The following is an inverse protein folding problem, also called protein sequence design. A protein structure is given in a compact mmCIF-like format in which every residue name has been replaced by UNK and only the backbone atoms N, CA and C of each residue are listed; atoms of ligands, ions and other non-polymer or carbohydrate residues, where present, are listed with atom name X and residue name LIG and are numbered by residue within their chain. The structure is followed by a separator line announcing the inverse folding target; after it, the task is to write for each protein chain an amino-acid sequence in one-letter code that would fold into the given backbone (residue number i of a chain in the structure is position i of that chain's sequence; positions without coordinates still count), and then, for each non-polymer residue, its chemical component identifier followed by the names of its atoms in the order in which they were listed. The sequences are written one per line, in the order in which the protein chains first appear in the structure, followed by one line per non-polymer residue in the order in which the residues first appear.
data_IF_464469734519
#
_entry.id   IF_464469734519
#
_cell.length_a   1.000
_cell.length_b   1.000
_cell.length_c   1.000
_cell.angle_alpha   90.00
_cell.angle_beta   90.00
_cell.angle_gamma   90.00
#
_symmetry.space_group_name_H-M   'P 1'
#
loop_
_entity.id
_entity.type
_entity.pdbx_description
1 polymer ?
#
# COMPACT_ATOMS: atom_id res chain seq x y z
N UNK A 1 -22.00 17.14 -18.66
CA UNK A 1 -20.32 16.90 -19.50
C UNK A 1 -20.26 15.19 -20.26
N UNK A 2 -19.72 15.55 -21.31
CA UNK A 2 -19.03 13.68 -21.89
C UNK A 2 -18.25 13.21 -21.23
N UNK A 3 -18.06 12.18 -20.72
CA UNK A 3 -17.49 11.69 -20.22
C UNK A 3 -15.56 11.64 -21.02
N UNK A 4 -15.41 11.67 -22.02
CA UNK A 4 -13.85 11.65 -22.95
C UNK A 4 -13.93 13.08 -22.74
N UNK A 5 -14.57 14.16 -22.50
CA UNK A 5 -14.19 15.42 -22.51
C UNK A 5 -13.70 15.58 -20.61
N UNK A 6 -14.55 14.99 -19.86
CA UNK A 6 -13.85 14.66 -18.47
C UNK A 6 -12.66 14.38 -18.01
N UNK A 7 -12.32 12.90 -18.72
CA UNK A 7 -11.12 12.48 -19.26
C UNK A 7 -9.94 13.19 -19.13
N UNK A 8 -10.37 14.44 -20.39
CA UNK A 8 -8.91 14.53 -21.49
C UNK A 8 -9.04 15.83 -20.07
N UNK A 9 -9.93 16.89 -19.57
CA UNK A 9 -9.67 17.65 -19.30
C UNK A 9 -8.53 17.49 -17.46
N UNK A 10 -9.28 16.03 -16.90
CA UNK A 10 -8.71 15.64 -15.74
C UNK A 10 -7.08 14.69 -16.83
N UNK A 11 -6.79 14.33 -17.61
CA UNK A 11 -5.47 14.55 -17.56
C UNK A 11 -4.71 15.35 -18.01
N UNK A 12 -4.85 16.10 -19.20
CA UNK A 12 -4.70 17.40 -19.25
C UNK A 12 -4.00 18.37 -17.89
N UNK A 13 -4.75 18.03 -16.48
CA UNK A 13 -4.67 18.14 -15.31
C UNK A 13 -3.32 17.63 -14.44
N UNK A 14 -3.57 15.96 -14.85
CA UNK A 14 -2.50 15.36 -14.44
C UNK A 14 -0.80 15.14 -14.95
N UNK A 15 -1.31 15.42 -16.31
CA UNK A 15 -0.59 16.15 -16.79
C UNK A 15 1.02 17.02 -16.36
N UNK A 16 -0.12 18.24 -16.21
CA UNK A 16 0.62 19.78 -15.55
C UNK A 16 1.13 19.41 -13.98
N UNK A 17 0.35 18.70 -13.40
CA UNK A 17 0.64 18.52 -11.92
C UNK A 17 1.59 17.05 -12.02
N UNK A 18 1.94 16.28 -12.82
CA UNK A 18 2.90 15.29 -12.11
C UNK A 18 4.10 14.88 -13.48
N UNK A 19 3.79 15.67 -14.52
CA UNK A 19 4.99 15.24 -15.28
C UNK A 19 6.04 15.74 -15.47
N UNK A 20 7.47 15.07 -15.36
CA UNK A 20 8.42 15.67 -14.38
C UNK A 20 8.71 16.20 -13.35
N UNK A 21 7.84 15.94 -12.42
CA UNK A 21 7.72 16.62 -11.17
C UNK A 21 7.92 15.66 -10.03
N UNK A 22 8.40 15.81 -8.48
CA UNK A 22 8.75 14.89 -7.21
C UNK A 22 7.09 15.26 -6.66
N UNK A 23 6.67 14.28 -6.17
CA UNK A 23 5.55 14.15 -5.24
C UNK A 23 5.62 15.10 -3.83
N UNK A 24 4.40 15.59 -4.11
CA UNK A 24 3.75 16.87 -2.88
C UNK A 24 2.49 17.40 -2.70
N UNK A 25 2.38 18.57 -2.93
CA UNK A 25 0.94 19.22 -2.63
C UNK A 25 -0.04 18.52 -4.25
N UNK A 26 0.63 18.41 -5.29
CA UNK A 26 -0.18 17.55 -7.03
C UNK A 26 -0.39 16.22 -6.38
N UNK A 27 0.12 15.41 -5.21
CA UNK A 27 -0.71 14.75 -5.22
C UNK A 27 -2.50 14.70 -4.25
N UNK A 28 -2.01 15.98 -3.53
CA UNK A 28 -3.35 16.40 -3.07
C UNK A 28 -4.21 16.86 -3.47
N UNK A 29 -4.55 17.71 -4.55
CA UNK A 29 -4.91 18.08 -5.61
C UNK A 29 -5.33 17.42 -6.45
N UNK A 30 -4.71 16.47 -7.07
CA UNK A 30 -5.14 15.19 -7.99
C UNK A 30 -6.25 14.16 -7.12
N UNK A 31 -5.89 14.00 -5.92
CA UNK A 31 -6.57 13.38 -4.42
C UNK A 31 -7.85 13.61 -4.98
N UNK A 32 -7.74 15.39 -4.64
CA UNK A 32 -9.67 16.05 -4.78
C UNK A 32 -10.12 15.98 -5.90
N UNK A 33 -9.56 15.91 -6.92
CA UNK A 33 -10.45 16.27 -8.52
C UNK A 33 -10.21 14.67 -8.93
N UNK A 34 -9.98 13.83 -8.21
CA UNK A 34 -10.26 12.31 -8.40
C UNK A 34 -11.68 11.91 -7.82
N UNK A 35 -11.39 12.29 -6.19
CA UNK A 35 -12.85 12.47 -5.34
C UNK A 35 -13.84 13.01 -6.27
N UNK A 36 -13.75 14.46 -6.93
CA UNK A 36 -15.12 15.09 -7.08
C UNK A 36 -15.54 14.21 -8.35
N UNK A 37 -14.45 14.30 -9.42
CA UNK A 37 -14.98 13.24 -10.23
C UNK A 37 -15.99 12.14 -10.35
N UNK A 38 -15.48 11.21 -9.14
CA UNK A 38 -15.99 9.88 -8.63
C UNK A 38 -17.63 10.24 -7.65
N UNK A 39 -17.04 11.49 -7.25
CA UNK A 39 -18.52 11.58 -6.38
C UNK A 39 -19.50 12.12 -7.88
N UNK A 40 -19.15 12.90 -8.56
CA UNK A 40 -20.00 13.58 -9.36
C UNK A 40 -20.68 12.60 -10.43
N UNK A 41 -20.11 11.25 -10.68
CA UNK A 41 -20.60 10.39 -11.68
C UNK A 41 -21.22 9.28 -10.56
N UNK A 42 -20.86 8.85 -9.61
CA UNK A 42 -21.34 8.22 -8.49
C UNK A 42 -22.06 8.05 -7.33
N UNK A 43 -23.03 9.18 -7.59
CA UNK A 43 -23.53 10.03 -6.56
C UNK A 43 -24.50 8.31 -5.41
N UNK A 44 -24.76 8.65 -4.25
CA UNK A 44 -25.36 8.18 -3.34
C UNK A 44 -24.85 6.87 -2.78
N UNK A 45 -23.17 6.88 -2.98
CA UNK A 45 -22.23 5.48 -2.25
C UNK A 45 -21.89 6.17 -0.66
N UNK A 46 -22.23 6.29 0.12
CA UNK A 46 -22.35 6.77 1.67
C UNK A 46 -20.80 5.66 1.84
N UNK A 47 -20.82 4.50 1.78
CA UNK A 47 -19.79 3.62 2.46
C UNK A 47 -18.63 3.67 1.29
N UNK A 48 -18.26 5.05 0.45
CA UNK A 48 -16.96 5.02 0.08
C UNK A 48 -16.56 6.44 0.27
N UNK A 49 -17.17 7.00 1.67
CA UNK A 49 -16.89 7.94 1.90
C UNK A 49 -15.07 8.21 2.90
N UNK A 50 -15.22 7.07 3.36
CA UNK A 50 -13.93 6.82 4.51
C UNK A 50 -12.79 6.69 3.80
N UNK A 51 -12.83 5.80 2.61
CA UNK A 51 -11.93 5.61 1.45
C UNK A 51 -11.39 6.58 0.96
N UNK A 52 -12.59 7.46 0.61
CA UNK A 52 -12.11 8.56 -0.36
C UNK A 52 -11.22 9.75 0.60
N UNK A 53 -11.60 9.86 2.15
CA UNK A 53 -10.91 9.90 3.42
C UNK A 53 -9.41 10.16 3.70
N UNK A 54 -9.77 8.64 3.39
CA UNK A 54 -8.59 7.55 3.70
C UNK A 54 -6.85 8.22 2.71
N UNK A 55 -7.88 8.02 1.30
CA UNK A 55 -6.99 8.26 0.14
C UNK A 55 -6.52 9.69 0.03
N UNK A 56 -7.52 10.71 0.54
CA UNK A 56 -6.86 12.47 0.50
C UNK A 56 -6.42 12.34 1.40
N UNK A 57 -6.19 11.39 2.65
CA UNK A 57 -5.20 11.38 4.19
C UNK A 57 -4.03 11.59 4.01
N UNK A 58 -3.81 10.07 3.03
CA UNK A 58 -1.98 9.96 2.31
C UNK A 58 -1.55 10.80 1.79
N UNK A 59 -2.36 11.57 0.76
CA UNK A 59 -2.04 12.36 -0.24
C UNK A 59 -1.41 13.46 0.85
N UNK A 60 -2.36 14.35 2.19
CA UNK A 60 -1.95 14.78 2.70
C UNK A 60 -0.85 14.09 3.71
N UNK A 61 -0.20 13.77 4.15
CA UNK A 61 1.02 12.69 5.02
C UNK A 61 1.69 12.72 3.72
N UNK A 62 1.91 12.43 2.71
CA UNK A 62 2.97 12.48 1.22
C UNK A 62 3.42 14.19 1.69
N UNK A 63 2.45 14.77 1.71
CA UNK A 63 2.42 16.33 1.27
C UNK A 63 3.43 16.65 2.82
N UNK A 64 3.64 16.40 3.85
CA UNK A 64 3.58 16.63 5.11
C UNK A 64 5.30 16.23 5.05
N UNK A 65 5.49 15.06 4.43
CA UNK A 65 6.97 14.28 4.22
C UNK A 65 7.16 13.17 3.42
N UNK A 66 7.63 13.79 2.33
CA UNK A 66 7.29 13.12 0.78
C UNK A 66 8.38 11.74 0.69
N UNK A 67 8.42 10.73 1.46
CA UNK A 67 9.04 9.89 1.72
C UNK A 67 8.34 8.48 0.50
N UNK A 68 9.33 7.98 -0.31
CA UNK A 68 8.80 6.56 -0.80
C UNK A 68 8.00 5.61 -0.43
N UNK A 69 7.71 5.21 1.06
CA UNK A 69 7.27 4.94 1.52
C UNK A 69 5.86 5.25 1.72
N UNK A 70 5.39 6.72 2.18
CA UNK A 70 3.79 6.97 2.16
C UNK A 70 3.83 7.31 0.62
N UNK A 71 4.14 7.67 -0.64
CA UNK A 71 3.83 7.92 -1.80
C UNK A 71 3.45 5.97 -2.39
N UNK A 72 4.06 5.27 -1.64
CA UNK A 72 3.29 3.71 -2.25
C UNK A 72 2.22 3.39 -1.51
N UNK A 73 2.40 3.86 0.03
CA UNK A 73 0.89 3.89 0.66
C UNK A 73 -0.40 4.72 0.13
N UNK A 74 0.33 5.82 -0.46
CA UNK A 74 -0.76 6.43 -0.88
C UNK A 74 -1.44 5.93 -2.56
N UNK A 75 -0.79 5.44 -3.32
CA UNK A 75 -1.03 4.19 -4.49
C UNK A 75 -1.75 2.93 -3.93
N UNK A 76 -1.43 2.78 -3.23
CA UNK A 76 -2.79 1.28 -2.05
C UNK A 76 -4.05 2.04 -1.74
N UNK A 77 -3.73 3.27 -1.29
CA UNK A 77 -5.30 3.77 -0.80
C UNK A 77 -5.89 4.25 -1.84
N UNK A 78 -5.35 4.38 -3.67
CA UNK A 78 -6.08 5.21 -4.54
C UNK A 78 -6.53 3.80 -5.06
N UNK A 79 -5.76 2.39 -5.21
CA UNK A 79 -6.32 1.34 -5.66
C UNK A 79 -7.66 0.71 -4.48
N UNK A 80 -7.84 0.76 -3.86
CA UNK A 80 -8.75 0.56 -2.85
C UNK A 80 -9.98 1.21 -2.35
N UNK A 81 -9.64 2.92 -3.05
CA UNK A 81 -11.14 3.46 -3.28
C UNK A 81 -11.61 3.23 -4.19
N UNK A 82 -10.72 3.14 -5.70
CA UNK A 82 -11.13 2.96 -6.58
C UNK A 82 -12.15 1.65 -7.05
N UNK A 83 -11.26 0.61 -6.17
CA UNK A 83 -12.15 -0.85 -6.27
C UNK A 83 -13.17 -0.28 -5.54
N UNK A 84 -13.71 -0.05 -4.09
CA UNK A 84 -14.71 0.37 -3.28
C UNK A 84 -15.43 0.95 -3.27
N UNK A 85 -15.19 1.80 -4.90
CA UNK A 85 -16.00 2.57 -5.83
C UNK A 85 -16.70 1.94 -6.87
N UNK A 86 -15.86 0.93 -7.41
CA UNK A 86 -16.74 -0.10 -8.28
C UNK A 86 -17.37 -1.19 -7.91
N UNK A 87 -17.08 -1.57 -6.70
CA UNK A 87 -17.62 -2.47 -5.69
C UNK A 87 -17.91 -1.86 -4.15
N UNK A 88 -18.58 -1.68 -3.53
CA UNK A 88 -18.71 -0.93 -2.17
C UNK A 88 -18.65 -1.90 -1.22
N UNK A 89 -19.63 -2.74 -1.24
CA UNK A 89 -20.04 -3.89 -0.65
C UNK A 89 -18.79 -5.42 -0.76
N UNK A 90 -17.86 -5.28 -1.17
CA UNK A 90 -16.63 -6.18 -1.12
C UNK A 90 -15.76 -6.10 0.02
N UNK A 91 -14.96 -7.30 0.01
CA UNK A 91 -13.89 -7.28 0.77
C UNK A 91 -13.02 -6.35 0.58
N UNK A 92 -12.36 -6.35 1.53
CA UNK A 92 -10.84 -5.23 1.39
C UNK A 92 -9.37 -5.27 -0.08
N UNK A 93 -9.56 -6.63 0.37
CA UNK A 93 -8.19 -7.75 -0.51
C UNK A 93 -9.12 -7.74 -2.07
N UNK A 94 -9.95 -8.05 -2.73
CA UNK A 94 -10.91 -7.57 -3.82
C UNK A 94 -10.65 -6.43 -4.02
N UNK A 95 -10.92 -5.38 -3.34
CA UNK A 95 -11.52 -3.86 -3.68
C UNK A 95 -9.64 -3.50 -4.35
N UNK A 96 -8.70 -3.62 -3.43
CA UNK A 96 -7.89 -3.77 -4.29
C UNK A 96 -6.98 -4.49 -5.75
N UNK A 97 -7.70 -5.43 -5.93
CA UNK A 97 -7.01 -6.21 -6.57
C UNK A 97 -8.44 -5.51 -7.50
N UNK A 98 -9.67 -5.14 -7.87
CA UNK A 98 -10.58 -4.68 -8.87
C UNK A 98 -9.85 -3.56 -9.06
N UNK A 99 -9.82 -2.70 -7.92
CA UNK A 99 -8.50 -1.22 -8.35
C UNK A 99 -7.58 -1.59 -9.48
N UNK A 100 -6.75 -2.24 -9.21
CA UNK A 100 -5.35 -2.32 -10.05
C UNK A 100 -6.33 -3.33 -11.35
N UNK A 101 -6.95 -3.93 -11.48
CA UNK A 101 -7.73 -4.60 -12.57
C UNK A 101 -8.11 -3.75 -13.44
N UNK A 102 -8.86 -3.18 -13.10
CA UNK A 102 -9.79 -1.39 -13.26
C UNK A 102 -8.89 -0.74 -14.57
N UNK A 103 -7.68 -0.59 -13.55
CA UNK A 103 -6.82 0.35 -14.62
C UNK A 103 -6.03 -0.24 -15.75
N UNK A 104 -5.78 -1.85 -15.87
CA UNK A 104 -5.64 -2.60 -16.87
C UNK A 104 -6.46 -2.68 -17.90
N UNK A 105 -7.11 -3.84 -17.41
CA UNK A 105 -8.57 -4.28 -18.34
C UNK A 105 -9.39 -3.79 -18.80
N UNK A 106 -10.07 -2.63 -18.09
CA UNK A 106 -11.14 -1.44 -18.85
C UNK A 106 -11.16 -0.99 -20.11
N UNK A 107 -9.94 -1.15 -20.71
CA UNK A 107 -9.63 -0.29 -22.22
C UNK A 107 -10.05 -1.61 -23.06
N UNK A 108 -9.66 -2.81 -22.26
CA UNK A 108 -9.91 -4.23 -23.63
C UNK A 108 -11.55 -4.60 -23.10
N UNK A 109 -12.34 -4.02 -22.15
CA UNK A 109 -13.42 -4.59 -21.81
C UNK A 109 -14.25 -3.62 -22.57
N UNK A 110 -13.81 -2.39 -23.04
CA UNK A 110 -14.41 -1.64 -23.17
C UNK A 110 -14.12 -1.16 -24.95
N UNK A 111 -12.93 -2.09 -25.71
CA UNK A 111 -12.88 -2.35 -26.56
C UNK A 111 -13.73 -3.21 -27.24
N UNK A 112 -13.97 -4.67 -26.58
CA UNK A 112 -14.50 -5.56 -27.14
C UNK A 112 -16.16 -5.64 -26.28
N UNK A 113 -16.77 -4.73 -25.73
CA UNK A 113 -18.07 -4.05 -25.68
C UNK A 113 -18.63 -3.49 -26.66
N UNK A 114 -17.45 -2.52 -27.33
CA UNK A 114 -17.82 -1.94 -28.60
C UNK A 114 -17.57 -2.82 -29.74
N UNK A 115 -16.56 -3.42 -30.13
CA UNK A 115 -17.06 -3.98 -31.21
C UNK A 115 -18.53 -5.47 -31.05
N UNK A 116 -18.43 -6.04 -29.93
CA UNK A 116 -19.71 -6.83 -29.53
C UNK A 116 -20.90 -5.89 -29.83
N UNK A 117 -21.20 -4.85 -29.27
CA UNK A 117 -22.05 -4.01 -29.40
C UNK A 117 -22.51 -3.26 -31.31
N UNK A 118 -21.34 -3.46 -32.01
CA UNK A 118 -21.59 -3.15 -33.79
C UNK A 118 -22.31 -4.04 -34.44
N UNK A 119 -23.09 -5.10 -33.50
CA UNK A 119 -23.87 -6.13 -33.85
C UNK A 119 -25.46 -5.62 -33.97
N UNK A 120 -25.26 -4.56 -33.14
CA UNK A 120 -26.93 -3.63 -33.41
C UNK A 120 -26.51 -2.73 -32.86
N UNK A 121 -27.16 -1.49 -33.59
CA UNK A 121 -26.81 -0.37 -34.01
C UNK A 121 -25.13 0.82 -33.71
N UNK A 122 -24.72 0.95 -34.81
CA UNK A 122 -23.76 1.60 -35.31
C UNK A 122 -23.81 3.08 -34.42
N UNK A 123 -22.97 3.10 -33.47
CA UNK A 123 -22.64 4.16 -32.62
C UNK A 123 -21.73 5.21 -33.62
N UNK A 124 -22.63 5.45 -34.30
CA UNK A 124 -21.81 7.22 -35.08
C UNK A 124 -21.57 8.10 -33.94
N UNK A 125 -20.62 8.61 -33.54
CA UNK A 125 -20.54 9.70 -32.97
C UNK A 125 -21.68 10.63 -33.88
N UNK A 126 -22.33 11.67 -32.33
CA UNK A 126 -23.15 12.28 -33.02
C UNK A 126 -22.80 13.43 -33.73
N UNK A 127 -23.78 13.70 -35.11
CA UNK A 127 -22.87 14.07 -36.26
C UNK A 127 -22.34 15.81 -36.05
N UNK A 128 -22.55 16.20 -34.59
CA UNK A 128 -22.57 17.10 -33.59
C UNK A 128 -20.92 17.03 -33.72
N UNK A 129 -20.63 16.21 -33.00
CA UNK A 129 -19.44 16.23 -32.33
C UNK A 129 -18.14 15.33 -33.50
N UNK A 130 -18.54 14.94 -34.73
CA UNK A 130 -17.60 14.74 -35.62
C UNK A 130 -17.13 16.18 -36.44
N UNK A 131 -18.91 16.88 -36.68
CA UNK A 131 -18.28 18.17 -37.08
C UNK A 131 -17.48 19.23 -36.07
N UNK A 132 -17.95 19.30 -34.71
CA UNK A 132 -16.99 20.02 -33.89
C UNK A 132 -15.28 19.34 -34.09
N UNK A 133 -14.76 18.12 -33.96
CA UNK A 133 -14.03 17.33 -34.24
C UNK A 133 -12.99 18.41 -35.25
N UNK A 134 -13.64 17.74 -36.50
CA UNK A 134 -13.39 18.43 -37.78
C UNK A 134 -13.31 19.75 -38.17
N UNK A 135 -13.93 20.72 -37.24
CA UNK A 135 -14.04 22.00 -37.91
C UNK A 135 -12.81 22.43 -36.90
N UNK A 136 -12.56 21.88 -35.40
CA UNK A 136 -11.56 22.33 -34.49
C UNK A 136 -10.49 22.16 -35.61
N UNK A 137 -10.27 20.79 -36.18
CA UNK A 137 -9.31 20.62 -36.50
C UNK A 137 -8.54 21.21 -37.81
N UNK A 138 -9.65 21.62 -38.57
CA UNK A 138 -9.35 22.88 -39.74
C UNK A 138 -9.09 23.79 -39.52
N UNK A 139 -10.02 24.67 -38.19
CA UNK A 139 -9.41 26.08 -37.48
C UNK A 139 -8.49 25.89 -37.20
N UNK A 140 -7.67 24.98 -35.92
CA UNK A 140 -6.22 24.84 -35.93
C UNK A 140 -5.22 24.88 -37.24
N UNK A 141 -5.51 24.19 -38.27
CA UNK A 141 -4.75 24.20 -39.24
C UNK A 141 -4.87 25.52 -39.60
N UNK A 142 -5.81 26.20 -40.00
CA UNK A 142 -6.05 27.64 -40.89
C UNK A 142 -5.26 28.75 -39.51
N UNK A 143 -5.59 28.27 -38.00
CA UNK A 143 -4.53 29.30 -37.14
C UNK A 143 -2.81 29.20 -37.34
N UNK A 144 -2.79 27.95 -37.51
CA UNK A 144 -1.19 27.54 -37.85
C UNK A 144 -0.84 28.13 -39.08
N UNK A 145 -1.33 28.09 -39.83
CA UNK A 145 -1.16 28.79 -41.39
C UNK A 145 -0.99 29.55 -41.86
N UNK A 146 -1.98 30.50 -41.06
CA UNK A 146 -2.28 31.82 -40.87
C UNK A 146 -0.84 32.84 -39.98
N UNK A 147 -0.59 31.92 -39.25
CA UNK A 147 0.17 32.44 -38.02
C UNK A 147 1.72 32.22 -38.64
N UNK A 148 1.73 31.36 -39.12
CA UNK A 148 3.27 31.07 -40.11
C UNK A 148 3.33 32.62 -41.53
N UNK A 149 1.92 32.51 -41.83
CA UNK A 149 2.24 33.72 -43.04
C UNK A 149 2.86 34.92 -42.65
N UNK A 150 1.78 35.41 -41.47
CA UNK A 150 2.18 36.57 -40.19
C UNK A 150 3.51 36.63 -39.93
N UNK A 151 4.10 35.08 -39.35
CA UNK A 151 5.44 35.69 -38.80
C UNK A 151 6.26 36.40 -39.95
N UNK A 152 6.15 35.78 -41.17
CA UNK A 152 6.95 36.18 -42.13
C UNK A 152 6.79 37.79 -42.37
N UNK A 153 5.54 38.06 -42.88
CA UNK A 153 5.40 39.37 -43.06
C UNK A 153 5.16 40.24 -41.76
N UNK A 154 5.25 40.20 -40.89
CA UNK A 154 5.24 41.16 -39.76
C UNK A 154 6.51 40.49 -38.77
N UNK A 155 7.52 41.77 -37.96
CA UNK A 155 8.90 41.22 -37.20
C UNK A 155 8.29 41.20 -35.57
N UNK A 156 7.03 42.13 -35.57
CA UNK A 156 6.65 42.18 -34.00
C UNK A 156 5.76 40.94 -33.91
N UNK A 157 5.05 40.26 -34.77
CA UNK A 157 4.50 39.35 -34.87
C UNK A 157 5.50 37.87 -34.42
N UNK A 158 6.20 38.03 -35.38
CA UNK A 158 7.55 36.81 -35.14
C UNK A 158 8.20 36.47 -33.67
N UNK A 159 8.26 37.95 -33.80
CA UNK A 159 8.94 37.67 -31.72
C UNK A 159 7.76 37.09 -30.90
N UNK A 160 6.50 37.75 -31.06
CA UNK A 160 5.35 37.02 -29.90
C UNK A 160 5.53 35.69 -30.66
N UNK A 161 5.26 34.90 -31.43
CA UNK A 161 5.30 33.59 -31.55
C UNK A 161 6.47 32.93 -31.28
N UNK A 162 7.91 33.34 -31.58
CA UNK A 162 9.05 33.21 -31.22
C UNK A 162 9.09 32.59 -29.29
N UNK A 163 8.31 33.96 -28.86
CA UNK A 163 8.48 33.44 -27.53
C UNK A 163 7.04 32.52 -26.61
N UNK A 164 6.53 31.95 -27.88
CA UNK A 164 5.40 30.79 -26.80
C UNK A 164 6.41 29.50 -27.07
N UNK A 165 7.00 29.26 -25.80
CA UNK A 165 8.11 28.07 -25.57
C UNK A 165 6.45 26.91 -25.39
N UNK A 166 6.51 26.12 -26.70
CA UNK A 166 6.05 24.72 -26.22
C UNK A 166 7.32 23.84 -26.05
N UNK A 167 8.73 23.82 -25.65
CA UNK A 167 9.68 22.87 -25.46
C UNK A 167 8.50 21.72 -24.35
N UNK A 168 8.02 22.14 -23.49
CA UNK A 168 6.68 21.08 -22.43
C UNK A 168 6.42 19.62 -23.28
N UNK A 169 5.78 20.29 -24.38
CA UNK A 169 5.05 18.82 -25.42
C UNK A 169 6.15 18.50 -25.99
N UNK A 170 6.98 17.84 -25.44
CA UNK A 170 7.60 16.69 -25.57
C UNK A 170 6.96 15.24 -26.03
N UNK A 171 7.73 14.54 -26.61
CA UNK A 171 6.58 13.44 -26.61
C UNK A 171 7.00 12.51 -25.78
N UNK A 172 7.52 12.44 -24.29
CA UNK A 172 7.12 11.76 -23.41
C UNK A 172 5.73 12.54 -22.33
N UNK A 173 5.84 14.02 -22.45
CA UNK A 173 4.89 14.50 -21.78
C UNK A 173 3.29 14.08 -22.73
N UNK A 174 3.43 14.11 -24.11
CA UNK A 174 1.88 13.24 -24.93
C UNK A 174 1.62 11.83 -24.35
N UNK A 175 2.86 10.89 -24.23
CA UNK A 175 2.82 9.49 -23.98
C UNK A 175 2.10 9.96 -22.37
N UNK A 176 2.73 10.87 -21.59
CA UNK A 176 2.13 10.67 -20.03
C UNK A 176 0.55 11.45 -19.68
N UNK A 177 0.06 11.67 -20.90
CA UNK A 177 -0.96 12.57 -21.06
C UNK A 177 -2.20 11.66 -21.32
N UNK A 178 -1.54 10.87 -22.35
CA UNK A 178 -2.35 9.77 -22.62
C UNK A 178 -2.97 8.81 -22.12
N UNK A 179 -1.56 8.26 -21.25
CA UNK A 179 -1.82 7.49 -19.86
C UNK A 179 -2.47 8.20 -18.52
N UNK A 180 -2.60 9.51 -18.86
CA UNK A 180 -3.33 10.18 -17.79
C UNK A 180 -4.88 9.87 -18.30
N UNK A 181 -5.53 10.12 -19.40
CA UNK A 181 -6.67 10.03 -20.29
C UNK A 181 -6.79 8.88 -20.15
N UNK A 182 -6.40 7.24 -20.03
CA UNK A 182 -6.98 6.00 -19.91
C UNK A 182 -6.56 6.01 -18.26
N UNK A 183 -6.31 6.30 -17.17
CA UNK A 183 -6.57 6.29 -16.11
C UNK A 183 -8.15 7.14 -15.51
N UNK A 184 -7.94 8.50 -16.05
CA UNK A 184 -9.62 9.29 -16.05
C UNK A 184 -10.79 8.35 -16.41
N UNK A 185 -10.39 8.02 -17.74
CA UNK A 185 -11.26 7.21 -18.51
C UNK A 185 -11.74 5.62 -17.78
N UNK A 186 -11.05 5.25 -17.30
CA UNK A 186 -11.20 3.78 -16.42
C UNK A 186 -11.75 3.93 -15.05
N UNK A 187 -11.55 5.36 -14.46
CA UNK A 187 -12.13 5.94 -13.20
C UNK A 187 -13.69 6.37 -13.81
N UNK A 188 -13.83 6.78 -14.44
CA UNK A 188 -14.98 7.03 -15.25
C UNK A 188 -15.76 6.06 -15.98
N UNK A 189 -15.64 5.14 -16.17
CA UNK A 189 -16.03 4.18 -17.07
C UNK A 189 -15.49 3.05 -16.60
N UNK A 190 -15.57 2.08 -15.39
CA UNK A 190 -14.75 1.47 -14.84
C UNK A 190 -15.41 -0.14 -15.34
N UNK A 191 -14.12 -0.99 -15.60
CA UNK A 191 -14.52 -2.20 -15.30
C UNK A 191 -15.35 -3.28 -14.50
N UNK A 192 -17.07 -4.12 -14.50
CA UNK A 192 -17.22 -4.23 -13.60
C UNK A 192 -17.27 -5.71 -13.76
N UNK A 193 -16.14 -6.66 -12.49
CA UNK A 193 -16.13 -7.88 -12.76
C UNK A 193 -16.81 -8.80 -12.01
N UNK A 194 -18.06 -8.65 -12.56
CA UNK A 194 -19.24 -9.41 -11.73
C UNK A 194 -19.04 -10.46 -11.27
N UNK A 195 -18.14 -11.79 -12.19
CA UNK A 195 -17.78 -13.15 -11.03
C UNK A 195 -17.11 -12.92 -10.65
N UNK A 196 -16.18 -11.95 -10.11
CA UNK A 196 -15.28 -11.96 -9.15
C UNK A 196 -15.85 -11.23 -7.70
N UNK A 197 -16.96 -10.44 -8.19
CA UNK A 197 -17.98 -9.36 -6.98
C UNK A 197 -18.98 -10.85 -6.15
N UNK A 198 -19.39 -11.21 -7.23
CA UNK A 198 -20.48 -12.66 -6.69
C UNK A 198 -19.84 -13.74 -6.07
N UNK A 199 -18.75 -13.83 -6.66
CA UNK A 199 -17.97 -15.09 -5.69
C UNK A 199 -17.37 -14.85 -4.35
N UNK A 200 -17.57 -13.38 -4.21
CA UNK A 200 -16.75 -12.56 -3.06
C UNK A 200 -18.19 -12.55 -2.05
N UNK A 201 -19.22 -12.09 -2.45
CA UNK A 201 -20.90 -11.89 -1.67
C UNK A 201 -20.64 -13.23 -1.09
N UNK A 202 -20.75 -14.65 -2.19
CA UNK A 202 -21.38 -15.69 -1.67
C UNK A 202 -20.85 -16.36 -0.52
N UNK A 203 -19.34 -15.94 -0.48
CA UNK A 203 -18.38 -16.99 0.39
C UNK A 203 -18.71 -15.86 1.88
N UNK A 204 -19.35 -16.81 3.34
CA UNK A 204 -20.00 -16.31 4.23
C UNK A 204 -18.38 -16.21 5.09
N UNK A 205 -18.71 -15.70 6.04
CA UNK A 205 -17.36 -15.60 7.34
C UNK A 205 -17.73 -16.46 8.19
N UNK A 206 -18.52 -17.20 8.54
CA UNK A 206 -19.06 -18.27 9.19
C UNK A 206 -19.10 -19.56 8.54
N UNK A 207 -18.34 -20.60 8.89
CA UNK A 207 -18.67 -22.21 8.65
C UNK A 207 -19.91 -23.13 8.93
N UNK A 208 -20.54 -23.41 8.43
CA UNK A 208 -21.70 -24.35 8.70
C UNK A 208 -21.53 -25.46 8.58
N UNK A 209 -22.21 -26.38 9.73
CA UNK A 209 -22.62 -27.70 9.69
C UNK A 209 -23.18 -28.40 7.94
N UNK A 210 -21.93 -29.29 7.34
CA UNK A 210 -22.34 -30.13 6.25
C UNK A 210 -23.61 -30.70 5.99
N UNK A 211 -24.01 -31.24 7.43
CA UNK A 211 -25.34 -31.87 7.73
C UNK A 211 -25.50 -31.81 8.86
N UNK A 212 -27.26 -32.09 9.27
CA UNK A 212 -28.17 -32.03 10.80
C UNK A 212 -27.13 -33.00 11.11
N UNK A 213 -26.90 -34.20 11.15
CA UNK A 213 -26.37 -35.20 11.86
C UNK A 213 -25.38 -35.92 10.66
N UNK A 214 -23.60 -36.37 11.17
CA UNK A 214 -22.97 -37.32 10.13
C UNK A 214 -23.39 -38.55 9.99
N UNK A 215 -23.27 -39.09 8.91
CA UNK A 215 -23.65 -39.97 8.87
C UNK A 215 -22.69 -41.20 9.29
N UNK A 216 -22.24 -42.62 9.33
CA UNK A 216 -21.48 -43.61 9.95
C UNK A 216 -20.00 -43.37 9.25
N UNK A 217 -20.08 -43.62 8.41
CA UNK A 217 -19.03 -42.89 7.28
C UNK A 217 -18.34 -41.42 7.44
N UNK A 218 -19.04 -40.64 7.39
CA UNK A 218 -18.35 -39.67 7.72
C UNK A 218 -17.93 -39.51 9.35
N UNK A 219 -18.61 -39.86 10.05
CA UNK A 219 -18.29 -40.28 11.65
C UNK A 219 -16.87 -41.02 11.65
N UNK A 220 -16.66 -41.78 10.80
CA UNK A 220 -15.33 -42.55 10.91
C UNK A 220 -14.45 -41.42 10.47
N UNK A 221 -14.51 -40.87 8.92
CA UNK A 221 -13.68 -40.42 8.53
C UNK A 221 -12.99 -38.79 9.11
N UNK A 222 -13.88 -38.53 10.20
CA UNK A 222 -14.08 -37.18 11.03
C UNK A 222 -13.24 -37.64 12.30
N UNK A 223 -13.12 -39.35 12.91
CA UNK A 223 -12.23 -39.55 13.66
C UNK A 223 -10.97 -39.62 12.98
N UNK A 224 -11.11 -40.27 12.47
CA UNK A 224 -9.64 -40.66 11.52
C UNK A 224 -8.94 -38.73 11.73
N UNK A 225 -9.75 -38.02 10.77
CA UNK A 225 -8.85 -36.37 10.78
C UNK A 225 -8.78 -35.85 11.85
N UNK A 226 -9.37 -36.16 12.96
CA UNK A 226 -9.10 -35.94 14.76
C UNK A 226 -7.95 -36.54 14.76
N UNK A 227 -7.77 -37.87 15.09
CA UNK A 227 -6.80 -38.64 15.18
C UNK A 227 -5.36 -37.98 15.44
N UNK A 228 -5.18 -37.96 13.45
CA UNK A 228 -4.04 -37.49 12.62
C UNK A 228 -3.89 -36.14 13.31
N UNK A 229 -5.04 -35.63 13.26
CA UNK A 229 -4.41 -34.07 13.86
C UNK A 229 -4.08 -33.62 15.06
N UNK A 230 -4.85 -34.29 16.19
CA UNK A 230 -4.40 -34.33 17.32
C UNK A 230 -2.75 -34.81 17.51
N UNK A 231 -2.45 -35.79 17.15
CA UNK A 231 -1.11 -36.61 16.50
C UNK A 231 0.00 -35.36 16.31
N UNK A 232 -0.88 -34.54 15.58
CA UNK A 232 0.00 -33.62 14.64
C UNK A 232 0.19 -32.23 15.54
N UNK A 233 -0.54 -31.96 16.09
CA UNK A 233 -0.70 -30.73 17.21
C UNK A 233 0.01 -31.08 18.43
N UNK A 234 -0.02 -32.49 19.01
CA UNK A 234 0.61 -32.94 20.25
C UNK A 234 2.26 -33.04 19.71
N UNK A 235 2.96 -33.32 18.86
CA UNK A 235 4.25 -33.38 18.19
C UNK A 235 4.55 -32.13 17.83
N UNK A 236 3.92 -31.18 17.40
CA UNK A 236 4.91 -30.01 17.37
C UNK A 236 4.09 -28.71 18.46
N UNK A 237 3.51 -28.93 18.99
CA UNK A 237 3.43 -28.20 20.20
C UNK A 237 4.57 -28.68 21.13
N UNK A 238 4.77 -29.88 21.45
CA UNK A 238 6.39 -30.46 21.86
C UNK A 238 7.34 -30.19 21.37
N UNK A 239 7.08 -29.90 20.45
CA UNK A 239 8.50 -29.23 19.44
C UNK A 239 8.78 -27.80 19.83
N UNK A 240 7.89 -26.81 19.70
CA UNK A 240 7.94 -25.70 20.00
C UNK A 240 8.28 -25.28 21.18
N UNK A 241 7.71 -25.87 22.26
CA UNK A 241 8.00 -26.01 23.90
C UNK A 241 9.17 -26.41 23.84
N UNK A 242 10.03 -27.51 23.60
CA UNK A 242 10.90 -27.46 23.47
C UNK A 242 11.94 -26.65 22.96
N UNK A 243 11.54 -25.69 21.58
CA UNK A 243 12.39 -24.73 21.31
C UNK A 243 12.50 -23.72 22.13
N UNK A 244 11.09 -23.22 22.99
CA UNK A 244 11.02 -22.02 23.90
C UNK A 244 11.94 -22.13 25.35
N UNK A 245 11.89 -23.15 25.76
CA UNK A 245 12.86 -23.42 26.67
C UNK A 245 14.41 -23.08 25.81
N UNK A 246 14.87 -24.18 24.89
CA UNK A 246 16.32 -23.63 24.49
C UNK A 246 16.22 -22.40 24.01
N UNK A 247 15.50 -21.14 23.54
CA UNK A 247 15.43 -19.98 23.58
C UNK A 247 15.77 -18.83 24.61
N UNK A 248 14.83 -19.18 25.80
CA UNK A 248 14.61 -19.03 26.72
C UNK A 248 16.29 -18.73 27.81
N UNK A 249 16.84 -20.30 28.08
CA UNK A 249 17.71 -20.75 28.06
C UNK A 249 19.15 -19.15 27.20
N UNK A 250 19.10 -19.55 26.18
CA UNK A 250 20.19 -18.94 25.25
C UNK A 250 20.05 -17.30 25.35
N UNK A 251 18.66 -16.85 25.57
CA UNK A 251 18.38 -14.90 26.08
C UNK A 251 19.03 -15.06 27.90
N UNK A 252 19.08 -16.15 28.63
CA UNK A 252 19.77 -15.60 29.56
C UNK A 252 21.21 -15.67 29.56
N UNK A 253 21.56 -16.49 28.71
CA UNK A 253 22.92 -16.86 28.81
C UNK A 253 23.56 -15.75 27.97
N UNK A 254 23.15 -14.77 27.27
CA UNK A 254 23.56 -13.62 26.55
C UNK A 254 24.39 -12.19 26.65
N UNK A 255 24.88 -12.61 28.12
CA UNK A 255 25.31 -11.72 28.68
C UNK A 255 26.91 -11.43 28.27
N UNK A 256 27.39 -11.50 26.87
CA UNK A 256 28.53 -11.66 26.51
C UNK A 256 28.52 -11.72 24.65
N UNK A 257 27.25 -11.29 24.31
CA UNK A 257 27.02 -11.44 22.78
C UNK A 257 28.11 -10.05 21.90
N UNK A 258 28.55 -10.83 20.64
CA UNK A 258 29.35 -9.16 19.99
C UNK A 258 28.18 -8.65 19.15
N UNK A 259 28.13 -7.42 18.39
CA UNK A 259 27.24 -6.96 17.32
C UNK A 259 26.84 -8.19 16.39
N UNK A 260 27.44 -8.66 15.98
CA UNK A 260 27.04 -9.75 14.97
C UNK A 260 26.37 -11.20 15.18
N UNK A 261 26.31 -11.30 16.79
CA UNK A 261 25.55 -12.19 17.56
C UNK A 261 24.07 -11.71 17.39
N UNK A 262 23.99 -10.72 17.94
CA UNK A 262 22.84 -9.90 18.19
C UNK A 262 21.86 -9.83 16.49
N UNK A 263 22.64 -9.39 15.74
CA UNK A 263 21.75 -9.73 14.03
C UNK A 263 21.52 -11.25 13.57
N UNK A 264 22.47 -11.76 13.79
CA UNK A 264 22.32 -13.05 13.74
C UNK A 264 21.14 -13.94 14.63
N UNK A 265 21.20 -13.76 15.87
CA UNK A 265 20.26 -14.28 16.88
C UNK A 265 18.98 -13.90 16.62
N UNK A 266 18.33 -11.99 15.95
CA UNK A 266 17.60 -11.24 16.00
C UNK A 266 16.72 -11.99 14.08
N UNK A 267 17.64 -12.65 13.14
CA UNK A 267 17.27 -12.98 12.21
C UNK A 267 16.85 -14.15 12.03
N UNK A 268 17.79 -15.32 12.44
CA UNK A 268 17.25 -16.31 12.90
C UNK A 268 16.31 -16.63 13.40
N UNK A 269 15.98 -15.68 14.60
CA UNK A 269 14.42 -15.87 15.49
C UNK A 269 13.09 -15.22 14.54
N UNK A 270 13.53 -14.08 13.80
CA UNK A 270 12.34 -14.16 12.72
C UNK A 270 12.31 -14.75 11.91
N UNK A 271 13.09 -15.50 11.31
CA UNK A 271 13.15 -16.98 10.01
C UNK A 271 12.50 -18.09 10.68
N UNK A 272 12.81 -18.46 12.06
CA UNK A 272 12.25 -19.41 12.94
C UNK A 272 10.55 -19.21 13.02
N UNK A 273 10.34 -17.65 13.54
CA UNK A 273 9.18 -17.55 13.66
C UNK A 273 8.16 -17.32 12.21
N UNK A 274 8.56 -17.09 10.76
CA UNK A 274 7.66 -16.98 9.92
C UNK A 274 7.70 -18.07 9.41
N UNK A 275 8.96 -19.40 9.47
CA UNK A 275 8.29 -20.87 9.26
C UNK A 275 7.24 -21.36 10.25
N UNK A 276 7.98 -21.25 11.21
CA UNK A 276 6.82 -21.68 12.76
C UNK A 276 5.19 -21.23 12.36
N UNK A 277 4.90 -19.61 12.04
CA UNK A 277 3.35 -19.42 11.72
C UNK A 277 3.25 -19.78 10.47
N UNK A 278 3.96 -20.01 9.37
CA UNK A 278 3.54 -20.12 7.67
C UNK A 278 2.88 -21.68 8.54
N UNK A 279 3.55 -22.73 8.75
CA UNK A 279 3.15 -23.90 9.36
C UNK A 279 2.27 -24.18 9.94
N UNK A 280 1.91 -23.34 10.96
CA UNK A 280 0.71 -23.28 11.87
C UNK A 280 -0.19 -23.04 11.43
N UNK A 281 -0.45 -21.88 10.35
CA UNK A 281 -1.71 -21.00 9.87
C UNK A 281 -2.15 -22.59 8.71
N UNK A 282 -0.90 -23.36 8.34
CA UNK A 282 -1.62 -23.89 7.21
C UNK A 282 -2.27 -25.02 7.62
N UNK A 283 -1.88 -25.72 8.63
CA UNK A 283 -2.29 -26.70 9.64
C UNK A 283 -3.56 -26.34 10.10
N UNK A 284 -4.04 -25.62 10.91
CA UNK A 284 -4.92 -25.00 11.41
C UNK A 284 -6.09 -24.59 9.95
N UNK A 285 -5.71 -24.43 9.05
CA UNK A 285 -6.46 -24.05 7.90
C UNK A 285 -6.81 -25.39 7.43
N UNK A 286 -5.91 -26.63 7.35
CA UNK A 286 -6.25 -27.80 7.03
C UNK A 286 -7.51 -28.34 8.13
N UNK A 287 -6.78 -28.74 8.74
CA UNK A 287 -7.97 -29.52 9.67
C UNK A 287 -9.39 -28.63 10.25
N UNK A 288 -9.36 -27.44 10.14
CA UNK A 288 -10.67 -26.92 10.91
C UNK A 288 -11.19 -25.99 9.45
N UNK A 289 -10.92 -27.13 8.83
CA UNK A 289 -11.69 -26.37 6.89
C UNK A 289 -13.45 -26.47 7.13
N UNK A 290 -13.70 -27.34 8.29
CA UNK A 290 -15.33 -27.93 7.69
C UNK A 290 -16.02 -28.82 8.84
N UNK A 291 -16.32 -29.37 8.73
CA UNK A 291 -17.28 -30.42 9.93
C UNK A 291 -16.24 -30.81 11.35
N UNK A 292 -15.06 -30.99 11.29
CA UNK A 292 -14.27 -31.05 12.19
C UNK A 292 -14.40 -30.16 13.16
N UNK A 293 -15.01 -29.29 13.28
CA UNK A 293 -15.16 -27.58 14.00
C UNK A 293 -16.44 -28.48 14.43
N UNK A 294 -17.35 -28.63 14.17
CA UNK A 294 -18.66 -29.24 15.07
C UNK A 294 -18.47 -30.65 15.21
N UNK A 295 -17.74 -31.39 15.33
CA UNK A 295 -17.52 -32.81 15.72
C UNK A 295 -17.25 -33.04 17.02
N UNK A 296 -18.00 -34.07 17.81
CA UNK A 296 -18.41 -34.07 18.94
C UNK A 296 -16.88 -34.38 20.38
N UNK A 297 -16.06 -34.76 19.60
CA UNK A 297 -14.25 -34.51 20.73
C UNK A 297 -13.75 -33.58 19.84
N UNK A 298 -14.27 -32.18 19.27
CA UNK A 298 -13.56 -31.24 18.58
C UNK A 298 -12.70 -30.26 19.55
N UNK A 299 -13.63 -30.55 20.85
CA UNK A 299 -13.03 -29.59 22.21
C UNK A 299 -11.12 -30.19 22.85
N UNK A 300 -10.88 -30.99 22.40
CA UNK A 300 -9.58 -31.40 22.42
C UNK A 300 -8.25 -31.10 21.87
N UNK A 301 -8.87 -31.26 20.72
CA UNK A 301 -7.60 -30.69 19.37
C UNK A 301 -8.48 -29.16 18.75
N UNK A 302 -9.25 -28.22 19.50
CA UNK A 302 -9.58 -27.36 19.37
C UNK A 302 -8.11 -26.29 20.88
N UNK A 303 -8.17 -26.93 21.91
CA UNK A 303 -7.49 -27.04 23.01
C UNK A 303 -5.78 -27.17 22.52
N UNK A 304 -5.68 -28.07 22.02
CA UNK A 304 -4.18 -28.22 21.76
C UNK A 304 -3.93 -26.83 20.76
N UNK A 305 -4.64 -26.69 19.87
CA UNK A 305 -5.21 -25.46 19.10
C UNK A 305 -4.64 -23.82 19.32
N UNK A 306 -5.50 -23.76 20.60
CA UNK A 306 -5.16 -22.78 21.49
C UNK A 306 -3.62 -22.36 22.37
N UNK A 307 -3.15 -23.68 23.02
CA UNK A 307 -1.40 -24.07 23.16
C UNK A 307 -1.11 -23.55 22.45
N UNK A 308 -0.78 -24.57 20.86
CA UNK A 308 -0.12 -23.68 19.72
C UNK A 308 -0.36 -22.45 19.79
N UNK A 309 -0.84 -21.40 19.92
CA UNK A 309 -1.52 -19.96 19.68
C UNK A 309 -0.59 -19.34 20.67
N UNK A 310 -0.67 -19.23 21.83
CA UNK A 310 -0.63 -19.20 22.96
C UNK A 310 0.94 -19.04 23.38
N UNK A 311 1.82 -20.68 22.67
CA UNK A 311 3.52 -20.77 22.24
C UNK A 311 4.46 -20.03 21.39
N UNK A 312 2.94 -19.37 20.21
CA UNK A 312 3.22 -18.67 19.98
C UNK A 312 3.29 -16.98 19.83
N UNK A 313 2.78 -16.77 21.04
CA UNK A 313 2.58 -15.78 21.64
C UNK A 313 3.84 -15.97 22.57
N UNK A 314 4.15 -16.74 23.14
CA UNK A 314 5.81 -16.54 23.83
C UNK A 314 6.33 -16.20 23.02
N UNK A 315 6.54 -16.96 21.59
CA UNK A 315 7.94 -16.70 21.07
C UNK A 315 7.92 -14.97 20.20
N UNK A 316 6.72 -14.74 20.57
CA UNK A 316 6.50 -13.22 19.43
C UNK A 316 7.73 -12.27 20.80
N UNK A 317 6.92 -12.63 21.63
CA UNK A 317 7.43 -11.61 23.09
C UNK A 317 9.12 -11.82 23.35
N UNK A 318 9.43 -12.98 23.17
CA UNK A 318 10.93 -13.43 22.95
C UNK A 318 11.77 -12.64 21.60
N UNK A 319 10.79 -12.86 20.54
CA UNK A 319 12.18 -12.15 19.60
C UNK A 319 11.70 -10.58 19.44
N UNK A 320 10.66 -10.54 20.04
CA UNK A 320 10.28 -8.65 20.27
C UNK A 320 11.56 -8.07 21.48
N UNK A 321 11.94 -9.10 22.51
CA UNK A 321 12.73 -8.60 23.02
C UNK A 321 14.32 -8.39 23.29
N UNK A 322 14.76 -9.48 21.91
CA UNK A 322 15.90 -9.92 20.94
C UNK A 322 15.79 -8.56 19.83
N UNK A 323 14.67 -7.92 19.49
CA UNK A 323 14.98 -6.95 18.78
C UNK A 323 14.93 -5.67 19.60
N UNK A 324 14.75 -5.34 20.45
CA UNK A 324 14.20 -4.23 21.45
C UNK A 324 15.68 -4.16 21.93
N UNK A 325 16.31 -5.35 22.45
CA UNK A 325 17.78 -5.13 23.02
C UNK A 325 18.78 -4.49 22.08
N UNK A 326 18.33 -5.23 20.78
CA UNK A 326 19.66 -5.19 19.11
C UNK A 326 19.07 -3.11 19.11
N UNK A 327 18.20 -2.74 19.40
CA UNK A 327 17.65 -1.48 19.27
C UNK A 327 18.41 -0.57 20.35
N UNK A 328 18.12 -0.66 21.68
CA UNK A 328 18.94 -0.26 22.30
C UNK A 328 20.61 -0.43 22.68
N UNK A 329 21.40 -1.58 21.70
CA UNK A 329 22.72 -1.33 21.73
C UNK A 329 23.00 -0.54 20.84
N UNK A 330 22.04 -0.79 19.22
CA UNK A 330 22.99 -0.11 18.07
C UNK A 330 21.80 0.69 17.60
N UNK A 331 20.75 1.31 17.82
CA UNK A 331 19.87 2.43 17.20
C UNK A 331 18.81 2.23 16.39
N UNK A 332 17.94 2.85 16.61
CA UNK A 332 16.53 2.38 15.46
C UNK A 332 17.58 2.38 14.01
N UNK A 333 17.12 1.58 13.44
CA UNK A 333 17.16 1.30 11.65
C UNK A 333 15.87 0.96 11.03
N UNK A 334 15.39 1.23 9.92
CA UNK A 334 14.47 0.44 8.61
C UNK A 334 14.08 -0.82 9.36
N UNK A 335 15.02 -1.27 9.29
CA UNK A 335 14.96 -3.15 9.50
C UNK A 335 14.60 -3.12 10.68
N UNK A 336 14.93 -2.91 11.79
CA UNK A 336 14.36 -3.18 13.10
C UNK A 336 12.92 -2.86 13.57
N UNK A 337 12.69 -1.14 12.94
CA UNK A 337 11.23 -1.07 12.93
C UNK A 337 10.80 -2.16 12.10
N UNK A 338 10.78 -2.87 10.80
CA UNK A 338 10.04 -3.57 10.23
C UNK A 338 10.24 -4.92 10.87
N UNK A 339 10.40 -5.38 11.62
CA UNK A 339 10.59 -6.43 12.73
C UNK A 339 9.33 -6.14 13.47
N UNK A 340 9.58 -5.08 14.23
CA UNK A 340 8.53 -4.69 15.15
C UNK A 340 7.08 -4.95 14.87
N UNK A 341 6.54 -3.81 13.20
CA UNK A 341 5.67 -4.13 12.56
C UNK A 341 5.25 -5.33 12.43
N UNK A 342 6.25 -6.27 11.80
CA UNK A 342 5.85 -7.70 11.33
C UNK A 342 5.44 -8.47 12.45
N UNK A 343 6.10 -8.42 13.77
CA UNK A 343 5.54 -8.88 14.67
C UNK A 343 4.10 -8.62 15.61
N UNK A 344 3.58 -7.40 15.13
CA UNK A 344 2.62 -6.84 15.55
C UNK A 344 1.17 -7.11 14.39
N UNK A 345 2.07 -7.24 12.92
CA UNK A 345 1.07 -8.22 12.18
C UNK A 345 1.27 -9.50 12.47
N UNK A 346 2.13 -10.30 13.12
CA UNK A 346 1.59 -11.41 13.31
C UNK A 346 0.75 -12.04 14.18
N UNK A 347 1.04 -11.19 15.44
CA UNK A 347 0.06 -10.97 16.66
C UNK A 347 -1.35 -10.64 16.50
N UNK A 348 -1.62 -9.78 15.44
CA UNK A 348 -3.10 -9.89 15.29
C UNK A 348 -3.56 -10.98 14.05
N UNK A 349 -2.67 -11.59 13.32
CA UNK A 349 -2.70 -12.86 12.62
C UNK A 349 -3.36 -13.82 13.43
N UNK A 350 -2.30 -14.19 14.72
CA UNK A 350 -2.92 -15.16 15.81
C UNK A 350 -4.46 -14.49 16.76
N UNK A 351 -4.82 -13.72 16.75
CA UNK A 351 -5.77 -13.09 17.06
C UNK A 351 -7.08 -13.65 16.36
N UNK A 352 -6.85 -13.19 14.93
CA UNK A 352 -7.83 -13.76 13.95
C UNK A 352 -7.82 -14.86 13.97
N UNK A 353 -6.66 -15.81 13.53
CA UNK A 353 -6.64 -17.24 13.70
C UNK A 353 -7.32 -17.83 15.19
N UNK A 354 -7.16 -17.13 16.63
CA UNK A 354 -7.89 -17.66 17.63
C UNK A 354 -9.43 -17.44 17.56
N UNK A 355 -9.72 -16.63 16.98
CA UNK A 355 -11.17 -15.86 16.26
C UNK A 355 -11.59 -16.88 15.68
N UNK A 356 -11.05 -17.46 14.44
CA UNK A 356 -11.46 -18.29 13.59
C UNK A 356 -12.00 -19.77 14.36
N UNK A 357 -11.24 -20.26 14.90
CA UNK A 357 -10.94 -21.87 15.52
C UNK A 357 -12.58 -21.40 16.50
N UNK A 358 -12.26 -20.05 17.80
CA UNK A 358 -13.33 -20.60 18.64
C UNK A 358 -14.70 -19.56 17.80
N UNK A 359 -14.65 -19.21 17.35
CA UNK A 359 -15.94 -18.35 16.17
C UNK A 359 -16.61 -19.18 15.20
N UNK A 360 -16.18 -20.57 14.71
CA UNK A 360 -16.03 -21.41 13.90
C UNK A 360 -15.88 -20.53 12.66
N UNK A 361 -14.89 -19.82 12.18
CA UNK A 361 -14.80 -18.82 11.03
C UNK A 361 -14.43 -19.39 9.50
N UNK A 362 -14.53 -19.09 8.32
CA UNK A 362 -14.20 -19.34 7.28
C UNK A 362 -12.51 -19.23 7.44
N UNK A 363 -11.94 -19.88 5.83
CA UNK A 363 -10.60 -19.54 5.66
C UNK A 363 -11.02 -18.11 4.74
N UNK A 364 -12.21 -17.45 4.34
CA UNK A 364 -12.42 -16.26 3.90
C UNK A 364 -12.37 -14.84 4.99
N UNK A 365 -12.79 -15.28 6.28
CA UNK A 365 -12.54 -14.47 7.30
C UNK A 365 -11.31 -14.19 7.77
N UNK A 366 -10.31 -15.34 7.61
CA UNK A 366 -8.88 -14.89 7.83
C UNK A 366 -8.24 -13.83 6.82
N UNK A 367 -8.79 -14.76 5.58
CA UNK A 367 -7.79 -13.32 4.42
C UNK A 367 -8.70 -11.95 4.64
N UNK A 368 -9.68 -11.63 4.88
CA UNK A 368 -10.76 -10.43 4.84
C UNK A 368 -10.31 -10.22 5.97
N UNK A 369 -9.87 -10.29 7.03
CA UNK A 369 -9.48 -9.80 8.60
C UNK A 369 -7.94 -9.42 8.11
N UNK A 370 -7.35 -10.33 7.88
CA UNK A 370 -6.09 -9.84 7.93
C UNK A 370 -5.32 -8.98 6.78
N UNK A 371 -5.93 -8.92 5.81
CA UNK A 371 -5.57 -7.99 4.77
C UNK A 371 -5.96 -6.56 5.17
N UNK A 372 -6.92 -6.27 5.61
CA UNK A 372 -7.64 -4.79 6.63
C UNK A 372 -6.60 -4.57 7.79
N UNK A 373 -5.95 -5.63 8.48
CA UNK A 373 -5.45 -5.51 9.60
C UNK A 373 -3.90 -5.12 8.98
N UNK A 374 -3.45 -5.40 7.75
CA UNK A 374 -1.99 -5.29 7.40
C UNK A 374 -1.96 -3.75 6.34
N UNK A 375 -3.36 -3.59 5.93
CA UNK A 375 -3.58 -2.22 5.35
C UNK A 375 -3.83 -1.28 6.85
N UNK A 376 -4.31 -1.82 7.83
CA UNK A 376 -4.57 -0.37 9.08
C UNK A 376 -2.85 -0.25 9.22
N UNK A 377 -2.23 -1.56 9.66
CA UNK A 377 -1.11 -1.08 10.33
C UNK A 377 -0.10 -0.05 8.93
N UNK A 378 0.17 -0.90 7.86
CA UNK A 378 0.63 0.07 6.75
C UNK A 378 0.00 1.98 6.67
N UNK A 379 -1.11 2.20 6.68
CA UNK A 379 -2.04 3.50 6.82
C UNK A 379 -1.30 4.41 8.22
N UNK A 380 -1.39 3.58 9.74
CA UNK A 380 -0.98 4.48 10.21
C UNK A 380 0.48 4.12 10.56
N UNK A 381 1.37 3.63 10.16
CA UNK A 381 2.64 3.58 9.99
C UNK A 381 3.42 4.71 8.85
N UNK A 382 2.60 4.83 8.00
CA UNK A 382 2.88 6.42 6.52
C UNK A 382 2.23 7.45 7.76
N UNK A 383 1.71 7.72 8.79
CA UNK A 383 1.42 8.71 9.50
C UNK A 383 2.87 9.12 10.25
N UNK A 384 4.11 8.29 10.51
CA UNK A 384 4.84 8.82 11.26
C UNK A 384 6.54 9.11 10.30
N UNK A 385 6.69 9.83 10.87
CA UNK A 385 8.11 10.69 10.00
C UNK A 385 8.74 10.19 10.38
N UNK A 386 9.13 8.43 9.34
CA UNK A 386 10.09 7.72 10.02
C UNK A 386 11.97 8.29 9.98
N UNK A 387 12.24 8.54 8.64
CA UNK A 387 13.64 9.01 8.72
C UNK A 387 14.05 10.01 10.24
N UNK A 388 12.68 11.00 10.60
CA UNK A 388 13.10 12.16 11.73
C UNK A 388 13.30 10.95 13.16
N UNK A 389 12.07 10.30 13.08
CA UNK A 389 11.90 9.62 14.26
C UNK A 389 13.01 8.53 13.82
N UNK A 390 13.86 7.68 13.16
CA UNK A 390 15.07 7.38 13.54
C UNK A 390 16.33 8.04 14.08
N UNK A 391 16.20 9.32 13.26
CA UNK A 391 17.28 10.27 13.45
C UNK A 391 16.97 10.83 15.08
N UNK A 392 16.10 11.04 15.50
CA UNK A 392 15.99 11.62 16.82
C UNK A 392 15.95 10.33 17.83
N UNK A 393 15.82 9.53 17.49
CA UNK A 393 15.64 8.11 18.45
C UNK A 393 17.23 8.17 18.69
N UNK A 394 18.25 8.12 17.67
CA UNK A 394 19.60 7.49 17.66
C UNK A 394 20.53 8.73 18.05
N UNK A 395 20.60 9.90 17.80
CA UNK A 395 21.09 11.06 18.71
C UNK A 395 20.90 11.61 20.06
N UNK A 396 19.58 10.81 20.81
CA UNK A 396 19.33 11.12 21.79
C UNK A 396 19.63 10.19 22.36
N UNK A 397 19.83 8.57 22.79
CA UNK A 397 19.65 7.49 22.75
C UNK A 397 20.89 6.96 23.29
N UNK A 398 21.38 6.79 21.77
CA UNK A 398 22.57 6.11 21.54
C UNK A 398 24.16 7.01 21.65
N UNK A 399 24.74 6.54 22.36
CA UNK A 399 25.97 6.92 22.85
C UNK A 399 27.09 6.96 21.61
N UNK A 400 27.68 5.72 21.08
CA UNK A 400 28.29 5.62 19.64
C UNK A 400 27.07 5.90 18.69
N UNK A 401 26.38 6.49 18.13
CA UNK A 401 25.57 6.94 16.88
C UNK A 401 26.42 6.45 15.77
N UNK A 402 25.57 5.50 14.84
CA UNK A 402 26.38 5.29 13.58
C UNK A 402 25.83 6.66 12.93
N UNK A 403 26.37 7.88 12.57
CA UNK A 403 26.05 9.02 12.05
C UNK A 403 26.09 8.99 10.26
N UNK A 404 27.09 7.48 9.64
CA UNK A 404 27.03 7.46 8.25
C UNK A 404 25.30 7.26 7.78
N UNK A 405 25.13 5.85 9.02
CA UNK A 405 23.63 5.42 8.47
C UNK A 405 23.08 6.50 8.29
N UNK A 406 22.87 7.46 9.21
CA UNK A 406 21.96 8.96 9.80
C UNK A 406 22.07 9.71 7.98
N UNK A 407 23.50 9.54 7.57
CA UNK A 407 23.18 10.55 6.66
C UNK A 407 22.88 9.42 5.37
N UNK A 408 23.20 8.12 5.13
CA UNK A 408 22.41 7.83 4.37
C UNK A 408 20.78 7.68 3.98
N UNK A 409 20.14 7.46 5.22
CA UNK A 409 18.92 7.78 5.32
C UNK A 409 18.41 9.11 4.55
N UNK A 410 17.19 8.98 4.28
CA UNK A 410 16.12 9.70 3.63
C UNK A 410 16.50 11.22 4.07
N UNK A 411 16.26 12.15 3.17
CA UNK A 411 16.71 13.92 3.31
C UNK A 411 15.88 14.70 4.01
N UNK A 412 14.64 14.50 4.54
CA UNK A 412 13.82 14.66 5.35
C UNK A 412 14.33 14.42 6.66
N UNK A 413 15.28 14.29 7.43
CA UNK A 413 15.96 14.33 8.63
C UNK A 413 17.31 15.23 8.55
N UNK A 414 17.47 15.97 7.20
CA UNK A 414 18.55 16.45 7.06
C UNK A 414 18.65 17.88 8.02
N UNK A 415 17.49 18.55 8.32
CA UNK A 415 17.92 19.34 8.99
C UNK A 415 17.80 18.91 10.49
N UNK A 416 17.68 17.90 11.11
CA UNK A 416 17.65 17.43 12.40
C UNK A 416 19.00 17.24 12.61
N UNK A 417 20.11 16.56 11.19
CA UNK A 417 21.26 16.40 11.32
C UNK A 417 21.95 17.74 11.78
N UNK A 418 21.76 18.62 10.87
CA UNK A 418 22.26 19.73 10.60
C UNK A 418 22.26 20.62 12.17
N UNK A 419 21.43 20.41 12.85
CA UNK A 419 20.90 21.62 14.02
C UNK A 419 22.24 20.38 14.79
N UNK A 420 22.52 19.03 15.00
CA UNK A 420 22.95 18.13 15.90
C UNK A 420 24.21 18.77 15.35
N UNK A 421 24.55 19.06 14.39
CA UNK A 421 26.04 18.46 13.88
C UNK A 421 26.86 20.16 13.96
N UNK A 422 25.84 21.10 14.43
CA UNK A 422 26.03 22.58 14.60
C UNK A 422 26.54 22.97 16.63
N UNK A 423 25.51 22.38 17.21
CA UNK A 423 24.96 21.85 18.51
C UNK A 423 26.45 21.55 19.19
N UNK A 424 26.82 19.88 18.56
CA UNK A 424 28.11 19.31 19.02
C UNK A 424 29.56 19.61 18.93
N UNK A 425 29.34 20.71 17.86
CA UNK A 425 30.93 21.11 17.15
C UNK A 425 31.84 19.64 17.33
N UNK A 426 32.87 19.69 15.68
CA UNK A 426 33.26 18.61 15.69
C UNK A 426 32.51 17.07 15.88
N UNK A 427 32.12 17.23 14.26
CA UNK A 427 32.05 15.62 13.05
C UNK A 427 32.74 15.48 12.78
N UNK A 428 33.58 14.19 12.46
CA UNK A 428 34.23 13.97 11.46
C UNK A 428 33.27 13.71 9.64
N UNK A 429 31.93 13.80 10.12
CA UNK A 429 30.79 13.87 9.48
C UNK A 429 30.44 15.18 9.10
N UNK A 430 31.00 16.51 9.46
CA UNK A 430 30.38 17.96 9.27
C UNK A 430 30.10 18.01 7.89
N UNK A 431 31.36 17.59 6.69
CA UNK A 431 31.09 18.10 5.63
C UNK A 431 30.02 17.35 4.96
N UNK A 432 29.75 16.11 5.15
CA UNK A 432 28.82 15.47 4.94
C UNK A 432 27.57 15.65 5.00
N UNK A 433 27.17 15.65 5.91
CA UNK A 433 26.32 16.61 6.66
C UNK A 433 26.05 17.51 6.24
N UNK A 434 26.81 18.98 6.13
CA UNK A 434 26.35 19.96 5.23
C UNK A 434 26.47 19.86 4.00
N UNK A 435 26.39 18.87 3.38
CA UNK A 435 26.54 18.56 1.96
C UNK A 435 25.46 17.92 1.77
N UNK A 436 24.34 16.95 2.55
CA UNK A 436 23.43 16.50 2.43
C UNK A 436 22.11 17.55 3.08
N UNK A 437 22.74 18.50 4.02
CA UNK A 437 21.80 19.60 4.47
C UNK A 437 21.97 20.54 3.42
N UNK A 438 22.82 21.18 2.59
CA UNK A 438 22.95 22.35 1.60
C UNK A 438 21.99 21.63 0.00
N UNK A 439 22.21 20.40 -0.23
CA UNK A 439 21.42 19.97 -1.36
C UNK A 439 19.72 19.34 -1.17
N UNK A 440 19.17 19.29 -0.07
CA UNK A 440 18.24 19.31 0.60
C UNK A 440 17.72 20.46 0.36
N UNK A 441 17.80 21.35 0.77
CA UNK A 441 17.51 23.20 1.00
C UNK A 441 17.75 23.44 -0.63
N UNK A 442 18.44 23.14 -1.49
CA UNK A 442 18.45 23.63 -2.66
C UNK A 442 17.15 23.15 -3.37
N UNK A 443 17.42 21.76 -3.14
CA UNK A 443 16.04 20.88 -4.23
C UNK A 443 14.80 21.10 -3.78
N UNK A 444 14.89 21.54 -2.37
CA UNK A 444 13.08 22.20 -1.92
C UNK A 444 13.01 23.91 -2.15
N UNK A 445 14.18 24.72 -3.26
CA UNK A 445 14.54 25.72 -3.79
C UNK A 445 14.07 25.95 -5.30
N UNK A 446 14.18 24.76 -5.70
CA UNK A 446 14.28 24.22 -7.29
C UNK A 446 13.06 24.01 -7.62
N UNK A 447 12.37 23.11 -6.51
CA UNK A 447 11.13 23.18 -6.91
C UNK A 447 9.88 24.04 -7.50
N UNK A 448 9.16 23.15 -8.44
CA UNK A 448 8.09 24.21 -8.92
C UNK A 448 6.86 24.27 -7.79
N UNK A 449 5.76 25.15 -7.40
CA UNK A 449 5.01 24.76 -6.67
C UNK A 449 3.94 23.55 -6.95
N UNK A 450 3.82 22.91 -7.49
CA UNK A 450 3.48 21.69 -7.79
C UNK A 450 3.83 20.48 -6.75
N UNK A 451 5.03 20.58 -6.87
CA UNK A 451 5.78 19.57 -5.99
C UNK A 451 6.45 19.99 -4.52
N UNK A 452 5.85 21.14 -4.08
CA UNK A 452 5.60 22.10 -3.09
C UNK A 452 5.17 20.95 -1.80
N UNK A 453 6.32 20.33 -0.65
CA UNK A 453 5.86 20.43 0.03
C UNK A 453 5.61 21.00 1.56
N UNK A 454 5.55 20.56 2.77
CA UNK A 454 5.86 21.43 4.00
C UNK A 454 7.02 22.13 4.29
N UNK A 455 8.37 21.62 3.90
CA UNK A 455 9.61 22.03 3.52
C UNK A 455 9.83 23.15 2.29
N UNK A 456 9.45 22.88 1.40
CA UNK A 456 9.49 23.98 0.24
C UNK A 456 8.54 25.03 0.90
N UNK A 457 7.36 24.96 1.57
CA UNK A 457 6.87 26.36 2.03
C UNK A 457 7.68 26.71 2.92
N UNK A 458 8.73 26.33 3.85
CA UNK A 458 9.07 27.31 5.07
C UNK A 458 10.88 27.80 4.49
N UNK A 459 11.21 27.27 2.94
CA UNK A 459 12.50 27.71 2.65
C UNK A 459 12.17 28.06 1.22
N UNK A 460 10.62 28.40 0.65
CA UNK A 460 10.73 29.77 -0.27
C UNK A 460 10.34 30.69 0.79
#
# INVERSE_FOLDING_TARGET
MNIHIKSILASLMFSLLLYSKTMGINLVILSLVTITLVLLEHKGQKETIKYALAYLFTALMVFLDPTNFKIFIHALAFLIYIGKTIAPKNSLYLSWFIGLTNMVLASIHQLNSSLKKEGHKSTTLSSKTKTILKALSITIGLIILFSLLYQKSNPVFRSLISAINFDFLSFPWLLFTVFGYFIFLHILRPYYPETLITLDTEQDNSLKRSTPSFSLEQSKKLAEEYTLGSIIFIALNGLLFIFLITDFIYLIDANTSTNSEYSKSVHQGVYALLLSIICAIAIILYFFRGDLNFYTKSQNIKILCYSWIAMNLILILFTWYKNYMYVVTLGLTYKRIGVFVYLLCILAGLCTTYLKVSKTKSFIYLIRSNVAVIFAVLFVSATIPWDKSITYYNLKNIENVDIQYLIDLGDTNSIQLKKYSEEKKETAFEASITTKYSRFIQQEKEKSWQEYSIYSLIYH
#
